data_IF_125601689050
#
_entry.id   IF_125601689050
#
_cell.length_a   1.000
_cell.length_b   1.000
_cell.length_c   1.000
_cell.angle_alpha   90.00
_cell.angle_beta   90.00
_cell.angle_gamma   90.00
#
_symmetry.space_group_name_H-M   'P 1'
#
loop_
_entity.id
_entity.type
_entity.pdbx_description
1 polymer ?
#
# COMPACT_ATOMS: atom_id res chain seq x y z
N UNK A 1 54.40 23.78 -26.32
CA UNK A 1 54.01 22.52 -25.56
C UNK A 1 53.55 22.42 -24.35
N UNK A 2 54.69 22.76 -23.69
CA UNK A 2 54.51 22.91 -21.78
C UNK A 2 52.89 23.48 -21.21
N UNK A 3 52.59 24.40 -21.66
CA UNK A 3 51.47 25.37 -21.13
C UNK A 3 50.18 24.27 -21.40
N UNK A 4 50.20 23.15 -22.76
CA UNK A 4 49.30 22.63 -23.62
C UNK A 4 48.83 21.95 -22.68
N UNK A 5 50.22 21.31 -21.85
CA UNK A 5 50.22 20.01 -20.71
C UNK A 5 49.94 20.42 -19.79
N UNK A 6 50.31 21.42 -19.16
CA UNK A 6 50.37 22.36 -17.29
C UNK A 6 48.55 22.50 -17.49
N UNK A 7 48.00 22.89 -19.13
CA UNK A 7 46.27 23.06 -18.77
C UNK A 7 45.83 21.96 -18.81
N UNK A 8 46.30 20.69 -19.69
CA UNK A 8 45.90 19.90 -19.08
C UNK A 8 45.66 18.92 -17.74
N UNK A 9 47.23 19.12 -17.27
CA UNK A 9 47.29 18.22 -15.77
C UNK A 9 45.85 19.24 -14.74
N UNK A 10 45.97 20.94 -15.06
CA UNK A 10 44.95 21.03 -14.25
C UNK A 10 43.62 20.76 -14.18
N UNK A 11 43.29 20.56 -15.08
CA UNK A 11 41.89 19.57 -15.36
C UNK A 11 41.43 18.31 -15.50
N UNK A 12 42.92 17.18 -15.26
CA UNK A 12 42.69 16.40 -15.53
C UNK A 12 42.16 15.95 -13.98
N UNK A 13 42.56 16.40 -13.23
CA UNK A 13 42.00 16.10 -11.23
C UNK A 13 40.79 16.81 -10.66
N UNK A 14 40.21 17.00 -12.37
CA UNK A 14 38.55 17.85 -11.68
C UNK A 14 38.01 16.16 -11.07
N UNK A 15 36.81 16.94 -10.00
CA UNK A 15 35.87 15.63 -9.63
C UNK A 15 34.89 15.88 -10.15
N UNK A 16 34.93 16.95 -11.23
CA UNK A 16 33.39 16.85 -12.08
C UNK A 16 33.38 15.30 -12.50
N UNK A 17 31.97 14.85 -12.21
CA UNK A 17 31.87 13.51 -13.45
C UNK A 17 31.42 14.17 -15.02
N UNK A 18 31.88 12.85 -15.97
CA UNK A 18 32.19 13.38 -17.20
C UNK A 18 30.16 13.77 -17.85
N UNK A 19 29.55 13.56 -17.25
CA UNK A 19 28.11 13.73 -17.41
C UNK A 19 27.29 13.99 -16.47
N UNK A 20 26.42 15.28 -16.52
CA UNK A 20 25.38 15.41 -14.92
C UNK A 20 24.27 14.21 -14.57
N UNK A 21 23.72 13.50 -15.70
CA UNK A 21 23.36 12.71 -15.10
C UNK A 21 21.61 12.97 -15.44
N UNK A 22 21.07 14.22 -15.76
CA UNK A 22 20.16 15.04 -15.57
C UNK A 22 19.61 15.24 -14.29
N UNK A 23 20.68 15.51 -13.21
CA UNK A 23 20.36 15.37 -12.36
C UNK A 23 20.89 17.34 -11.84
N UNK A 24 19.72 17.83 -10.52
CA UNK A 24 20.04 19.48 -10.58
C UNK A 24 21.45 19.81 -9.46
N UNK A 25 21.94 18.40 -9.20
CA UNK A 25 22.66 19.13 -7.83
C UNK A 25 24.10 17.62 -7.91
N UNK A 26 24.40 18.26 -9.56
CA UNK A 26 25.50 17.24 -9.91
C UNK A 26 26.78 17.48 -8.92
N UNK A 27 27.52 16.56 -8.54
CA UNK A 27 28.83 17.33 -7.88
C UNK A 27 30.20 17.60 -8.63
N UNK A 28 30.67 18.61 -8.25
CA UNK A 28 31.17 18.97 -7.06
C UNK A 28 30.16 20.18 -6.98
N UNK A 29 29.50 19.95 -5.74
CA UNK A 29 28.44 21.11 -5.18
C UNK A 29 28.78 21.35 -3.91
N UNK A 30 28.40 22.77 -2.98
CA UNK A 30 28.51 23.47 -2.05
C UNK A 30 27.50 23.93 -1.96
N UNK A 31 26.60 22.94 -0.94
CA UNK A 31 25.69 23.40 0.03
C UNK A 31 25.60 24.91 0.65
N UNK A 32 24.83 25.61 0.49
CA UNK A 32 25.28 26.77 1.50
C UNK A 32 24.61 26.85 2.81
N UNK A 33 23.99 25.81 3.93
CA UNK A 33 23.78 25.70 4.71
C UNK A 33 24.35 26.64 6.22
N UNK A 34 23.29 27.80 6.40
CA UNK A 34 23.76 28.32 7.68
C UNK A 34 24.17 27.58 9.35
N UNK A 35 24.67 27.44 10.10
CA UNK A 35 25.06 27.20 11.02
C UNK A 35 24.08 26.27 12.05
N UNK A 36 22.37 27.40 12.39
CA UNK A 36 21.61 26.58 12.87
C UNK A 36 20.74 25.78 11.90
N UNK A 37 20.93 25.46 10.62
CA UNK A 37 20.34 24.48 9.90
C UNK A 37 21.22 23.47 9.68
N UNK A 38 22.46 23.54 10.13
CA UNK A 38 23.99 22.37 9.83
C UNK A 38 23.11 22.02 11.21
N UNK A 39 23.26 23.01 12.34
CA UNK A 39 22.96 21.88 13.78
C UNK A 39 21.61 21.18 13.85
N UNK A 40 20.27 21.87 13.15
CA UNK A 40 19.47 21.30 12.97
C UNK A 40 19.11 19.88 12.14
N UNK A 41 20.05 20.26 11.21
CA UNK A 41 20.22 18.96 10.28
C UNK A 41 21.14 17.49 11.48
N UNK A 42 21.75 18.20 12.14
CA UNK A 42 22.61 16.84 12.84
C UNK A 42 21.57 16.24 13.65
N UNK A 43 20.82 17.51 14.85
CA UNK A 43 19.86 16.94 15.81
C UNK A 43 18.90 16.17 15.04
N UNK A 44 18.55 16.54 13.55
CA UNK A 44 17.09 15.13 12.67
C UNK A 44 17.98 14.06 12.53
N UNK A 45 19.15 14.18 12.10
CA UNK A 45 20.12 12.61 12.11
C UNK A 45 20.47 12.02 13.13
N UNK A 46 20.52 12.42 14.40
CA UNK A 46 20.74 11.61 15.82
C UNK A 46 19.31 11.09 16.34
N UNK A 47 18.17 11.99 15.93
CA UNK A 47 16.71 11.53 16.37
C UNK A 47 16.56 10.36 15.20
N UNK A 48 16.73 10.27 14.29
CA UNK A 48 16.38 9.37 12.98
C UNK A 48 17.13 8.22 13.64
N UNK A 49 18.20 8.15 13.73
CA UNK A 49 19.41 7.38 14.28
C UNK A 49 18.55 6.69 15.94
N UNK A 50 18.77 7.77 16.50
CA UNK A 50 17.74 7.13 17.35
C UNK A 50 16.78 6.49 17.66
N UNK A 51 15.57 6.82 16.62
CA UNK A 51 14.37 5.81 16.37
C UNK A 51 14.54 5.11 15.53
N UNK A 52 16.13 4.52 15.03
CA UNK A 52 15.90 3.48 13.83
C UNK A 52 16.76 2.35 15.12
N UNK A 53 17.61 2.89 16.11
CA UNK A 53 17.87 2.27 17.31
C UNK A 53 16.38 1.03 17.97
N UNK A 54 15.51 2.30 18.76
CA UNK A 54 14.32 1.63 18.76
C UNK A 54 14.42 0.33 17.98
N UNK A 55 13.55 0.27 16.92
CA UNK A 55 13.26 -0.03 16.16
C UNK A 55 14.21 -1.57 16.14
N UNK A 56 15.56 -1.61 15.98
CA UNK A 56 16.22 -2.55 16.33
C UNK A 56 15.92 -3.69 17.22
N UNK A 57 15.82 -2.67 18.56
CA UNK A 57 15.71 -3.29 20.16
C UNK A 57 14.29 -3.92 19.89
N UNK A 58 13.01 -2.97 19.40
CA UNK A 58 12.27 -4.15 19.22
C UNK A 58 11.80 -5.12 18.80
N UNK A 59 12.43 -5.02 17.36
CA UNK A 59 12.69 -6.19 16.75
C UNK A 59 13.41 -7.64 17.20
N UNK A 60 14.52 -7.10 17.86
CA UNK A 60 15.66 -7.96 19.01
C UNK A 60 14.39 -8.80 20.04
N UNK A 61 13.42 -7.97 20.24
CA UNK A 61 12.46 -8.46 21.58
C UNK A 61 11.30 -9.83 20.61
N UNK A 62 11.34 -9.24 19.48
CA UNK A 62 9.91 -10.55 18.48
C UNK A 62 10.18 -11.70 19.16
N UNK A 63 11.97 -12.12 19.07
CA UNK A 63 11.98 -13.62 18.94
C UNK A 63 10.97 -14.38 17.51
N UNK A 64 11.52 -13.96 16.74
CA UNK A 64 10.81 -14.46 15.51
C UNK A 64 11.69 -15.49 14.88
N UNK A 65 10.36 -16.33 14.38
CA UNK A 65 10.74 -18.34 14.28
C UNK A 65 10.16 -18.58 12.96
N UNK A 66 10.61 -18.48 12.06
CA UNK A 66 9.75 -18.86 10.71
C UNK A 66 8.58 -19.51 10.70
N UNK A 67 7.20 -19.36 10.36
CA UNK A 67 6.47 -19.93 10.14
C UNK A 67 6.62 -21.22 9.55
N UNK A 68 7.48 -21.20 8.26
CA UNK A 68 7.57 -22.07 7.07
C UNK A 68 8.13 -23.42 7.37
N UNK A 69 9.61 -23.18 8.47
CA UNK A 69 10.18 -23.91 9.23
C UNK A 69 10.15 -24.54 10.37
N UNK A 70 8.79 -24.22 10.67
CA UNK A 70 7.87 -25.07 11.83
C UNK A 70 7.56 -26.22 11.46
N UNK A 71 7.25 -27.53 12.75
CA UNK A 71 6.56 -28.99 12.25
C UNK A 71 5.84 -29.31 13.52
N UNK A 72 4.79 -28.88 13.12
CA UNK A 72 3.69 -28.90 12.48
C UNK A 72 3.69 -27.35 12.12
N UNK A 73 3.31 -27.06 10.68
CA UNK A 73 3.10 -25.37 10.49
C UNK A 73 2.17 -24.63 11.50
N UNK A 74 2.06 -23.76 11.84
CA UNK A 74 1.12 -23.06 12.28
C UNK A 74 -0.20 -22.87 11.51
N UNK A 75 -1.15 -22.88 12.20
CA UNK A 75 -2.78 -22.82 11.29
C UNK A 75 -2.79 -21.64 10.83
N UNK A 76 -3.15 -21.71 9.44
CA UNK A 76 -4.08 -20.60 9.00
C UNK A 76 -5.27 -19.75 9.73
N UNK A 77 -4.98 -18.45 9.91
CA UNK A 77 -5.66 -17.73 10.48
C UNK A 77 -6.75 -16.87 9.67
N UNK A 78 -8.34 -16.28 10.21
CA UNK A 78 -8.93 -15.58 9.16
C UNK A 78 -9.36 -15.12 10.40
N UNK A 79 -9.99 -14.07 10.00
CA UNK A 79 -10.09 -12.66 10.55
C UNK A 79 -12.01 -11.99 9.54
N UNK A 80 -11.99 -11.50 10.21
CA UNK A 80 -13.82 -10.45 9.13
C UNK A 80 -13.67 -9.41 10.69
N UNK A 81 -14.06 -8.36 9.50
CA UNK A 81 -14.68 -7.01 10.63
C UNK A 81 -15.93 -6.82 9.33
N UNK A 82 -17.05 -7.09 10.13
CA UNK A 82 -18.75 -6.71 9.53
C UNK A 82 -18.77 -5.03 9.62
N UNK A 83 -19.30 -4.68 8.69
CA UNK A 83 -19.32 -3.23 8.33
C UNK A 83 -20.90 -2.59 8.09
N UNK A 84 -21.90 -3.71 7.83
CA UNK A 84 -23.67 -3.38 7.81
C UNK A 84 -23.89 -4.74 8.58
N UNK A 85 -24.84 -4.85 9.78
CA UNK A 85 -24.87 -6.21 10.44
C UNK A 85 -25.84 -5.10 10.94
N UNK A 86 -27.16 -5.51 11.16
CA UNK A 86 -28.72 -5.00 11.87
C UNK A 86 -28.65 -3.41 11.21
N UNK A 87 -28.34 -2.28 10.50
CA UNK A 87 -27.87 -1.45 10.13
C UNK A 87 -26.06 -0.52 9.47
N UNK A 88 -26.32 0.48 9.24
CA UNK A 88 -25.43 1.54 8.83
C UNK A 88 -24.25 1.56 10.33
N UNK A 89 -22.77 0.86 10.40
CA UNK A 89 -21.99 1.82 11.12
C UNK A 89 -22.28 3.27 11.84
N UNK A 90 -21.54 2.38 12.71
CA UNK A 90 -21.44 3.37 14.16
C UNK A 90 -20.77 5.25 13.52
N UNK A 91 -21.69 5.80 13.62
CA UNK A 91 -21.26 7.54 13.13
C UNK A 91 -21.32 7.48 11.77
N UNK A 92 -21.90 6.66 10.93
CA UNK A 92 -22.10 6.88 9.40
C UNK A 92 -23.45 7.96 9.55
N UNK A 93 -23.53 8.16 8.78
CA UNK A 93 -24.94 9.25 7.97
C UNK A 93 -25.74 8.46 6.90
N UNK A 94 -26.40 7.75 6.93
CA UNK A 94 -26.90 6.79 5.52
C UNK A 94 -27.32 8.17 5.06
N UNK A 95 -27.39 8.01 3.37
CA UNK A 95 -27.88 8.71 2.30
C UNK A 95 -28.40 8.01 1.65
N UNK A 96 -29.48 8.21 0.78
CA UNK A 96 -30.05 8.18 -0.38
C UNK A 96 -30.14 8.31 -1.78
N UNK A 97 -30.44 7.92 -2.92
CA UNK A 97 -30.47 8.42 -4.23
C UNK A 97 -31.77 7.62 -4.70
N UNK A 98 -33.00 7.97 -4.65
CA UNK A 98 -34.07 6.81 -4.98
C UNK A 98 -35.29 7.34 -4.06
N UNK A 99 -35.47 5.97 -4.01
CA UNK A 99 -36.63 5.98 -2.69
C UNK A 99 -36.40 6.08 -1.43
N UNK A 100 -37.06 6.49 -0.74
CA UNK A 100 -36.62 6.41 0.93
C UNK A 100 -35.64 5.36 1.57
N UNK A 101 -35.04 5.37 2.41
CA UNK A 101 -34.00 4.51 3.04
C UNK A 101 -35.54 2.86 3.91
N UNK A 102 -35.37 2.04 3.28
CA UNK A 102 -36.36 0.29 3.91
C UNK A 102 -35.44 -0.22 4.41
N UNK A 103 -35.47 -0.50 6.03
CA UNK A 103 -35.17 -1.30 6.84
C UNK A 103 -36.27 -2.42 7.04
N UNK A 104 -35.65 -4.21 7.02
CA UNK A 104 -36.81 -4.93 6.93
C UNK A 104 -36.27 -5.68 8.26
N UNK A 105 -37.06 -5.81 8.96
CA UNK A 105 -36.92 -6.61 10.16
C UNK A 105 -37.38 -8.32 9.83
N UNK A 106 -36.72 -9.03 10.66
CA UNK A 106 -37.04 -10.86 10.69
C UNK A 106 -38.39 -10.83 11.19
N UNK A 107 -39.02 -11.35 10.19
CA UNK A 107 -40.52 -12.12 10.44
C UNK A 107 -41.05 -11.27 9.40
N UNK A 108 -41.09 -9.99 8.94
CA UNK A 108 -41.70 -9.11 8.47
C UNK A 108 -41.17 -9.32 6.55
N UNK A 109 -39.96 -9.96 6.33
CA UNK A 109 -39.20 -10.05 4.87
C UNK A 109 -37.95 -10.70 4.77
N UNK A 110 -37.35 -10.80 4.05
CA UNK A 110 -36.07 -11.33 4.23
C UNK A 110 -35.11 -10.82 4.83
N UNK A 111 -33.95 -11.48 5.56
CA UNK A 111 -33.36 -10.54 6.54
C UNK A 111 -32.31 -12.85 6.61
N UNK A 112 -30.86 -12.05 6.00
CA UNK A 112 -29.98 -13.22 6.16
C UNK A 112 -29.19 -13.08 8.05
N UNK A 113 -28.46 -12.36 8.64
CA UNK A 113 -28.14 -12.28 9.33
C UNK A 113 -28.94 -11.39 10.51
N UNK A 114 -28.55 -11.42 11.90
CA UNK A 114 -29.20 -10.68 12.93
C UNK A 114 -30.52 -10.93 12.80
N UNK A 115 -31.23 -9.36 12.43
CA UNK A 115 -32.42 -9.17 13.11
C UNK A 115 -32.95 -7.91 11.75
N UNK A 116 -32.43 -7.78 11.19
CA UNK A 116 -32.78 -6.60 10.51
C UNK A 116 -31.59 -6.50 8.67
N UNK A 117 -32.45 -6.12 8.05
CA UNK A 117 -31.78 -6.02 6.77
C UNK A 117 -32.41 -5.04 5.79
N UNK A 118 -31.06 -4.67 4.75
CA UNK A 118 -31.49 -3.07 3.88
C UNK A 118 -32.68 -3.54 2.54
N UNK A 119 -33.50 -3.27 2.37
CA UNK A 119 -34.08 -3.66 1.30
C UNK A 119 -34.10 -2.16 0.62
N UNK A 120 -34.22 -2.31 -1.05
CA UNK A 120 -34.51 -1.23 -1.57
C UNK A 120 -35.22 -1.98 -3.08
N UNK A 121 -36.62 -1.04 -3.39
CA UNK A 121 -37.12 -1.04 -4.66
C UNK A 121 -36.83 -0.10 -5.32
N UNK A 122 -36.61 -0.39 -6.55
CA UNK A 122 -36.37 0.89 -7.77
C UNK A 122 -36.77 0.60 -9.13
N UNK A 123 -37.27 1.54 -9.64
CA UNK A 123 -37.49 1.21 -11.15
C UNK A 123 -36.40 1.63 -12.16
N UNK A 124 -35.47 2.24 -11.53
CA UNK A 124 -34.46 2.92 -12.39
C UNK A 124 -33.12 2.79 -11.25
N UNK A 125 -32.08 3.93 -11.54
CA UNK A 125 -30.64 4.15 -10.92
C UNK A 125 -30.73 4.36 -9.51
N UNK A 126 -31.24 3.52 -8.58
CA UNK A 126 -30.77 3.97 -6.96
C UNK A 126 -30.07 3.53 -6.21
N UNK A 127 -29.95 4.00 -5.25
CA UNK A 127 -29.08 3.61 -4.42
C UNK A 127 -29.23 4.30 -2.61
N UNK A 128 -28.43 3.15 -1.65
CA UNK A 128 -28.47 3.75 -0.22
C UNK A 128 -26.71 3.56 0.07
N UNK A 129 -26.25 4.79 0.56
CA UNK A 129 -24.80 5.11 0.66
C UNK A 129 -24.27 5.59 1.98
N UNK A 130 -23.08 5.89 2.02
CA UNK A 130 -22.57 7.07 3.36
C UNK A 130 -21.02 7.22 2.62
N UNK A 131 -20.99 8.60 2.95
CA UNK A 131 -19.18 8.77 2.92
C UNK A 131 -18.85 9.08 4.50
N UNK A 132 -17.75 8.72 5.18
CA UNK A 132 -17.60 9.85 6.28
C UNK A 132 -18.25 9.30 7.49
N UNK A 133 -18.17 9.34 8.81
CA UNK A 133 -18.49 9.07 10.23
C UNK A 133 -17.15 7.84 10.68
N UNK A 134 -17.25 6.62 9.50
CA UNK A 134 -16.73 5.43 9.56
C UNK A 134 -15.96 5.20 9.11
N UNK A 135 -14.82 4.31 9.41
CA UNK A 135 -13.53 3.97 8.35
C UNK A 135 -13.44 2.17 8.47
N UNK A 136 -13.20 1.71 7.50
CA UNK A 136 -12.32 0.09 7.82
C UNK A 136 -11.04 0.64 6.96
N UNK A 137 -9.91 -0.78 7.51
CA UNK A 137 -9.14 -0.37 7.10
C UNK A 137 -8.76 -2.05 6.21
N UNK A 138 -8.36 -2.00 4.65
CA UNK A 138 -8.67 -3.74 4.02
C UNK A 138 -7.56 -3.89 4.44
N UNK A 139 -7.54 -5.46 4.80
CA UNK A 139 -6.36 -6.20 5.62
C UNK A 139 -5.45 -6.49 4.29
N UNK A 140 -4.16 -7.03 4.31
CA UNK A 140 -3.58 -7.74 3.80
C UNK A 140 -5.01 -9.09 3.17
N UNK A 141 -4.65 -9.34 2.12
CA UNK A 141 -5.03 -10.74 1.38
C UNK A 141 -6.89 -10.14 1.76
N UNK A 142 -7.37 -9.25 1.99
CA UNK A 142 -8.74 -8.96 2.16
C UNK A 142 -9.63 -9.29 0.44
N UNK A 143 -10.54 -9.69 1.17
CA UNK A 143 -12.33 -10.15 0.34
C UNK A 143 -13.08 -9.18 0.82
N UNK A 144 -13.93 -8.39 0.25
CA UNK A 144 -15.41 -7.85 0.72
C UNK A 144 -16.13 -8.76 0.38
N UNK A 145 -16.94 -9.03 1.07
CA UNK A 145 -18.03 -9.79 1.02
C UNK A 145 -19.37 -9.02 1.71
N UNK A 146 -20.70 -9.37 1.04
CA UNK A 146 -21.74 -8.95 1.61
C UNK A 146 -23.02 -10.33 1.00
N UNK A 147 -23.60 -10.20 1.68
CA UNK A 147 -25.47 -11.00 1.20
C UNK A 147 -26.33 -10.39 0.24
N UNK A 148 -26.88 -10.54 -0.31
CA UNK A 148 -27.79 -10.30 -1.90
C UNK A 148 -28.98 -11.09 -1.59
N UNK A 149 -29.80 -10.82 -1.74
CA UNK A 149 -31.17 -11.14 -2.19
C UNK A 149 -31.95 -10.51 -3.37
N UNK A 150 -31.98 -11.51 -4.49
CA UNK A 150 -33.15 -10.45 -5.19
C UNK A 150 -34.17 -11.10 -5.65
N UNK A 151 -35.27 -10.53 -5.22
CA UNK A 151 -36.46 -10.51 -5.49
C UNK A 151 -36.96 -11.08 -6.73
N UNK A 152 -37.50 -12.91 -7.05
CA UNK A 152 -37.78 -13.26 -8.23
C UNK A 152 -39.55 -13.11 -8.71
N UNK A 153 -39.66 -12.09 -8.20
CA UNK A 153 -40.62 -11.17 -8.92
C UNK A 153 -40.50 -9.44 -9.53
N UNK A 154 -39.50 -9.74 -8.64
CA UNK A 154 -39.23 -8.17 -9.37
C UNK A 154 -37.41 -8.07 -9.43
N UNK A 155 -36.74 -9.25 -10.24
CA UNK A 155 -35.35 -8.91 -10.78
C UNK A 155 -35.36 -7.62 -10.94
N UNK A 156 -33.78 -6.85 -10.68
CA UNK A 156 -33.19 -5.95 -10.95
C UNK A 156 -32.48 -6.45 -12.41
N UNK A 157 -32.03 -5.65 -13.29
CA UNK A 157 -31.03 -5.20 -14.22
C UNK A 157 -29.34 -5.38 -13.88
N UNK A 158 -29.10 -4.63 -12.99
CA UNK A 158 -28.10 -4.75 -12.50
C UNK A 158 -27.77 -4.68 -10.54
N UNK A 159 -27.18 -5.14 -9.74
CA UNK A 159 -26.59 -4.61 -8.59
C UNK A 159 -24.92 -4.20 -8.68
N UNK A 160 -24.80 -3.30 -8.12
CA UNK A 160 -23.21 -3.23 -7.95
C UNK A 160 -23.19 -2.61 -6.32
N UNK A 161 -21.46 -2.83 -5.94
CA UNK A 161 -21.37 -2.29 -4.48
C UNK A 161 -20.39 -1.50 -4.92
N UNK A 162 -20.35 -0.42 -4.08
CA UNK A 162 -19.12 0.86 -3.97
C UNK A 162 -18.74 1.10 -2.96
N UNK A 163 -17.23 1.50 -2.93
CA UNK A 163 -16.19 1.86 -1.90
C UNK A 163 -15.92 3.23 -1.61
N UNK A 164 -15.73 3.74 -0.93
CA UNK A 164 -14.92 5.33 -0.83
C UNK A 164 -14.08 5.34 0.07
N UNK A 165 -12.65 5.86 -0.51
CA UNK A 165 -11.82 6.31 -0.02
C UNK A 165 -11.31 7.51 -0.10
N UNK A 166 -10.31 7.79 -0.97
CA UNK A 166 -10.39 9.01 -1.75
C UNK A 166 -11.47 9.74 -2.43
N UNK A 167 -12.12 9.00 -2.83
CA UNK A 167 -13.17 9.16 -3.75
C UNK A 167 -13.93 7.74 -3.75
N UNK A 168 -14.89 7.77 -4.81
CA UNK A 168 -15.81 6.54 -5.05
C UNK A 168 -15.20 5.87 -6.58
N UNK A 169 -14.20 5.18 -6.31
CA UNK A 169 -12.99 4.69 -7.38
C UNK A 169 -12.98 3.15 -7.08
N UNK A 170 -13.97 2.66 -6.00
CA UNK A 170 -13.83 0.98 -6.23
C UNK A 170 -15.18 -0.02 -6.52
N UNK A 171 -15.65 -0.71 -7.56
CA UNK A 171 -16.68 -1.00 -7.84
C UNK A 171 -16.82 -1.78 -8.23
N UNK A 172 -17.87 -3.22 -7.65
CA UNK A 172 -17.99 -4.46 -8.34
C UNK A 172 -19.56 -4.15 -8.77
N UNK A 173 -20.20 -5.07 -9.75
CA UNK A 173 -20.99 -4.84 -10.73
C UNK A 173 -21.20 -6.16 -11.48
N UNK A 174 -22.61 -6.72 -10.95
CA UNK A 174 -23.32 -7.59 -11.68
C UNK A 174 -24.48 -7.51 -12.72
N UNK A 175 -24.52 -8.39 -13.51
CA UNK A 175 -26.07 -8.41 -14.45
C UNK A 175 -25.28 -7.27 -15.61
N UNK A 176 -26.11 -6.58 -16.25
CA UNK A 176 -26.32 -6.00 -17.37
C UNK A 176 -25.75 -4.40 -17.44
N UNK A 177 -24.13 -4.56 -17.29
CA UNK A 177 -23.30 -3.03 -17.25
C UNK A 177 -23.63 -1.69 -17.23
N UNK A 178 -24.06 -1.92 -18.39
CA UNK A 178 -24.58 -0.32 -19.10
C UNK A 178 -25.16 0.71 -18.41
N UNK A 179 -26.09 -0.77 -17.39
CA UNK A 179 -27.08 0.14 -16.84
C UNK A 179 -27.15 1.26 -16.03
N UNK A 180 -25.82 1.14 -15.26
CA UNK A 180 -25.29 1.46 -14.21
C UNK A 180 -23.77 2.31 -14.87
N UNK A 181 -22.93 3.48 -14.52
CA UNK A 181 -22.88 4.25 -15.91
C UNK A 181 -21.60 5.19 -14.66
N UNK A 182 -21.69 4.10 -13.38
CA UNK A 182 -20.72 5.23 -12.72
C UNK A 182 -19.46 3.95 -12.60
N UNK A 183 -17.97 4.61 -12.80
CA UNK A 183 -16.94 4.37 -12.83
C UNK A 183 -16.21 3.91 -14.07
N UNK A 184 -15.07 3.86 -14.60
CA UNK A 184 -14.76 3.55 -15.80
C UNK A 184 -14.33 2.03 -16.04
N UNK A 185 -15.12 1.50 -17.23
CA UNK A 185 -14.67 0.33 -17.59
C UNK A 185 -13.42 -0.82 -17.22
N UNK A 186 -13.36 -1.52 -17.44
CA UNK A 186 -11.80 -2.60 -17.72
C UNK A 186 -10.86 -1.91 -17.06
N UNK A 187 -11.24 -0.87 -16.16
CA UNK A 187 -10.27 -0.73 -14.99
C UNK A 187 -10.51 -1.07 -13.48
N UNK A 188 -9.65 -0.85 -12.82
CA UNK A 188 -10.31 -0.86 -11.10
C UNK A 188 -10.95 -0.06 -10.71
N UNK A 189 -11.89 0.86 -11.08
CA UNK A 189 -13.01 1.71 -10.82
C UNK A 189 -14.21 1.24 -11.25
N UNK A 190 -14.23 0.05 -11.84
CA UNK A 190 -15.35 -0.63 -12.28
C UNK A 190 -14.80 -1.59 -12.94
N UNK A 191 -15.59 -2.95 -11.81
CA UNK A 191 -15.03 -4.36 -12.30
C UNK A 191 -16.52 -5.19 -12.28
N UNK A 192 -16.37 -5.68 -13.49
CA UNK A 192 -17.53 -6.78 -14.16
C UNK A 192 -17.67 -7.71 -13.51
N UNK A 193 -18.02 -8.47 -12.49
CA UNK A 193 -18.20 -9.76 -12.10
C UNK A 193 -19.08 -10.89 -12.72
N UNK A 194 -19.68 -10.43 -13.53
CA UNK A 194 -20.66 -11.76 -14.07
C UNK A 194 -22.16 -11.58 -14.40
N UNK A 195 -23.21 -12.45 -14.37
CA UNK A 195 -24.11 -12.18 -14.64
C UNK A 195 -24.82 -12.06 -12.90
N UNK A 196 -25.92 -11.64 -12.76
CA UNK A 196 -26.79 -11.35 -11.51
C UNK A 196 -26.17 -12.70 -10.69
N UNK A 197 -26.56 -12.39 -9.34
CA UNK A 197 -26.50 -13.58 -8.62
C UNK A 197 -27.88 -14.57 -8.79
N UNK A 198 -28.20 -15.75 -8.42
CA UNK A 198 -29.36 -16.82 -8.13
C UNK A 198 -30.51 -15.91 -7.62
N UNK A 199 -31.44 -15.50 -8.35
CA UNK A 199 -32.66 -14.96 -7.76
C UNK A 199 -33.86 -15.43 -6.82
N UNK A 200 -34.31 -15.48 -5.77
CA UNK A 200 -35.19 -16.08 -4.80
C UNK A 200 -34.24 -16.16 -3.65
N UNK A 201 -32.99 -16.68 -3.50
CA UNK A 201 -32.43 -16.92 -2.63
C UNK A 201 -31.07 -16.17 -1.90
N UNK A 202 -30.73 -16.11 -0.84
CA UNK A 202 -29.39 -15.68 -0.27
C UNK A 202 -28.18 -16.05 -1.01
N UNK A 203 -26.98 -14.83 -1.88
CA UNK A 203 -26.41 -15.09 -1.93
C UNK A 203 -24.93 -14.56 -1.54
N UNK A 204 -23.84 -14.66 -1.16
CA UNK A 204 -22.34 -14.48 -1.11
C UNK A 204 -22.15 -14.05 -1.83
N UNK A 205 -22.08 -12.81 -2.23
CA UNK A 205 -20.91 -11.61 -2.94
C UNK A 205 -19.61 -12.02 -2.47
N UNK A 206 -18.82 -11.55 -3.11
CA UNK A 206 -17.04 -12.26 -2.31
C UNK A 206 -16.80 -11.17 -4.06
N UNK A 207 -15.41 -10.73 -3.23
CA UNK A 207 -14.71 -9.72 -4.24
C UNK A 207 -13.04 -9.70 -3.56
N UNK A 208 -12.33 -10.26 -3.97
CA UNK A 208 -11.08 -9.55 -3.87
C UNK A 208 -10.52 -8.09 -3.81
N UNK A 209 -10.18 -7.89 -3.18
CA UNK A 209 -10.26 -6.12 -2.30
C UNK A 209 -9.16 -5.41 -3.89
N UNK A 210 -8.17 -5.97 -4.15
CA UNK A 210 -7.88 -5.74 -5.15
C UNK A 210 -7.70 -5.58 -6.48
N UNK A 211 -9.21 -6.60 -6.88
CA UNK A 211 -9.70 -6.55 -8.01
C UNK A 211 -10.54 -5.12 -8.44
N UNK A 212 -10.65 -4.37 -7.37
CA UNK A 212 -11.17 -3.09 -7.52
C UNK A 212 -10.20 -2.19 -7.11
N UNK A 213 -8.76 -2.07 -6.94
CA UNK A 213 -7.75 -1.36 -6.84
C UNK A 213 -7.58 -1.18 -5.24
N UNK A 214 -8.10 -2.08 -4.21
CA UNK A 214 -7.93 -1.58 -3.18
C UNK A 214 -6.83 -2.54 -2.35
N UNK A 215 -5.98 -1.46 -2.30
CA UNK A 215 -4.37 -2.15 -1.28
C UNK A 215 -4.76 -2.22 -0.08
N UNK A 216 -3.89 -3.50 0.53
CA UNK A 216 -4.19 -3.32 2.17
C UNK A 216 -3.10 -1.77 2.55
N UNK A 217 -3.93 -1.78 3.85
CA UNK A 217 -3.85 -0.43 4.39
C UNK A 217 -5.06 1.04 3.89
N UNK A 218 -5.43 1.03 2.61
CA UNK A 218 -6.43 1.55 2.18
C UNK A 218 -7.26 1.92 3.26
N UNK A 219 -8.00 3.35 3.50
CA UNK A 219 -8.49 3.52 4.20
C UNK A 219 -9.92 3.34 3.25
N UNK A 220 -11.41 2.69 3.70
CA UNK A 220 -12.45 3.01 3.42
C UNK A 220 -13.05 3.59 4.75
N UNK A 221 -14.07 5.03 3.35
CA UNK A 221 -14.87 5.58 4.26
C UNK A 221 -16.13 5.38 4.14
N UNK A 222 -16.64 4.86 3.22
CA UNK A 222 -17.90 4.55 2.87
C UNK A 222 -18.08 3.55 1.99
N UNK A 223 -19.26 3.55 1.98
CA UNK A 223 -19.87 2.31 1.01
C UNK A 223 -20.90 2.42 0.10
N UNK A 224 -21.97 1.94 -1.23
CA UNK A 224 -23.28 2.43 -1.79
C UNK A 224 -23.15 1.03 -1.63
N UNK A 225 -24.68 0.73 -1.61
CA UNK A 225 -25.23 -0.33 -2.26
C UNK A 225 -26.45 0.07 -3.50
N UNK A 226 -26.34 0.09 -4.91
CA UNK A 226 -26.58 0.78 -5.93
C UNK A 226 -27.63 -0.72 -6.81
N UNK A 227 -28.37 -0.18 -7.48
CA UNK A 227 -29.22 -1.44 -8.16
C UNK A 227 -29.61 -0.39 -9.36
N UNK A 228 -30.17 -0.91 -10.70
CA UNK A 228 -30.73 -0.58 -11.65
C UNK A 228 -32.42 -1.25 -11.80
N UNK A 229 -33.25 -0.64 -11.27
CA UNK A 229 -34.12 -1.27 -11.10
C UNK A 229 -34.88 -2.54 -10.23
N UNK A 230 -36.05 -3.39 -10.15
CA UNK A 230 -35.69 -4.62 -9.22
C UNK A 230 -36.43 -4.43 -7.38
N UNK A 231 -36.33 -5.43 -7.09
CA UNK A 231 -36.02 -5.61 -5.61
C UNK A 231 -34.94 -6.30 -4.83
N UNK A 232 -33.85 -5.61 -4.28
CA UNK A 232 -32.56 -6.40 -3.55
C UNK A 232 -32.64 -6.18 -2.15
N UNK A 233 -32.32 -7.16 -1.68
CA UNK A 233 -32.06 -7.31 -0.20
C UNK A 233 -30.93 -7.38 0.08
N UNK A 234 -29.77 -6.60 0.62
CA UNK A 234 -28.48 -6.11 1.26
C UNK A 234 -28.65 -7.10 3.23
N UNK A 235 -27.23 -7.41 3.24
CA UNK A 235 -27.34 -7.90 4.24
C UNK A 235 -25.84 -8.00 4.66
N UNK A 236 -25.28 -8.33 5.71
CA UNK A 236 -24.20 -8.31 6.35
C UNK A 236 -22.88 -8.35 5.21
N UNK A 237 -22.43 -6.92 5.25
CA UNK A 237 -21.35 -6.44 4.49
C UNK A 237 -20.50 -6.50 5.39
N UNK A 238 -18.77 -6.86 4.94
CA UNK A 238 -17.47 -7.13 5.68
C UNK A 238 -16.60 -7.49 4.68
N UNK A 239 -15.35 -6.97 5.32
CA UNK A 239 -13.59 -7.57 5.05
C UNK A 239 -13.52 -8.43 5.59
N UNK A 240 -12.97 -9.58 5.17
CA UNK A 240 -12.26 -11.08 5.72
C UNK A 240 -10.84 -10.90 5.18
N UNK A 241 -9.86 -11.90 6.01
CA UNK A 241 -8.70 -11.95 5.48
C UNK A 241 -8.64 -13.61 5.98
N UNK A 242 -7.58 -13.89 5.35
CA UNK A 242 -7.14 -15.22 5.42
C UNK A 242 -5.85 -15.67 5.09
N UNK A 243 -4.82 -15.40 5.89
CA UNK A 243 -3.52 -15.75 6.21
C UNK A 243 -3.16 -16.80 6.64
N UNK A 244 -2.47 -18.08 5.84
CA UNK A 244 -1.53 -18.97 5.84
C UNK A 244 -0.02 -18.37 6.07
N UNK A 245 0.38 -18.52 7.72
CA UNK A 245 1.65 -17.88 7.74
C UNK A 245 2.84 -18.52 7.11
N UNK A 246 2.49 -19.86 6.99
CA UNK A 246 3.80 -20.73 6.31
C UNK A 246 3.61 -20.91 5.59
N UNK A 247 2.72 -20.29 4.38
CA UNK A 247 3.01 -19.89 3.29
C UNK A 247 2.48 -17.98 2.72
N UNK A 248 2.91 -17.39 3.41
CA UNK A 248 2.71 -16.05 3.18
C UNK A 248 3.90 -14.65 3.40
N UNK A 249 4.36 -14.69 2.25
CA UNK A 249 5.33 -13.38 2.18
C UNK A 249 5.66 -12.57 3.14
N UNK A 250 4.53 -11.99 3.85
CA UNK A 250 4.69 -11.12 4.72
C UNK A 250 4.56 -11.79 6.70
N UNK A 251 4.82 -12.79 6.09
CA UNK A 251 4.29 -13.94 7.55
C UNK A 251 6.03 -14.74 7.60
N UNK A 252 6.29 -15.27 6.49
CA UNK A 252 7.47 -15.67 6.14
C UNK A 252 8.70 -15.72 4.96
N UNK A 253 9.89 -15.05 6.19
CA UNK A 253 10.97 -14.45 5.42
C UNK A 253 11.58 -15.64 4.12
N UNK A 254 11.38 -17.18 5.03
CA UNK A 254 11.88 -18.05 3.82
C UNK A 254 10.85 -18.14 2.64
N UNK A 255 9.37 -18.20 2.97
CA UNK A 255 8.67 -17.88 1.49
C UNK A 255 9.13 -16.43 0.47
N UNK A 256 9.38 -15.39 1.62
CA UNK A 256 9.42 -14.10 1.11
C UNK A 256 10.77 -14.37 0.22
N UNK A 257 11.40 -14.96 0.72
CA UNK A 257 13.21 -14.99 0.16
C UNK A 257 13.53 -15.89 -1.32
N UNK A 258 12.04 -17.08 -1.26
CA UNK A 258 11.96 -17.71 -2.21
C UNK A 258 11.76 -16.98 -3.35
N UNK A 259 10.81 -16.18 -3.19
CA UNK A 259 9.63 -15.53 -4.60
C UNK A 259 10.58 -15.06 -5.88
N UNK A 260 10.20 -14.88 -7.08
CA UNK A 260 11.40 -14.26 -7.82
C UNK A 260 11.65 -13.34 -7.37
N UNK A 261 12.79 -12.71 -8.32
CA UNK A 261 13.72 -12.31 -8.06
C UNK A 261 12.67 -10.99 -8.50
N UNK A 262 13.06 -10.59 -9.42
CA UNK A 262 11.84 -8.90 -10.21
C UNK A 262 11.07 -8.73 -9.17
N UNK A 263 10.17 -9.53 -8.61
CA UNK A 263 9.32 -9.51 -7.23
C UNK A 263 9.81 -9.00 -5.90
N UNK A 264 10.34 -9.56 -5.17
CA UNK A 264 11.28 -9.92 -3.87
C UNK A 264 12.09 -8.14 -4.16
N UNK A 265 12.76 -8.01 -5.19
CA UNK A 265 14.22 -6.85 -5.20
C UNK A 265 12.91 -5.34 -5.63
N UNK A 266 11.68 -5.53 -5.66
CA UNK A 266 10.91 -4.36 -5.77
C UNK A 266 10.37 -4.24 -4.30
N UNK A 267 10.55 -4.93 -3.48
CA UNK A 267 10.20 -4.55 -2.27
C UNK A 267 11.51 -3.96 -1.25
N UNK A 268 12.63 -4.40 -1.90
CA UNK A 268 13.66 -3.66 -1.46
C UNK A 268 14.37 -2.43 -1.87
N UNK A 269 14.96 -1.30 -0.81
CA UNK A 269 15.32 0.06 -1.03
C UNK A 269 16.12 -0.17 -2.23
N UNK A 270 16.88 0.76 -2.90
CA UNK A 270 17.63 0.84 -4.13
C UNK A 270 19.08 0.28 -3.54
N UNK A 271 19.65 0.43 -2.11
CA UNK A 271 21.19 -0.13 -1.74
C UNK A 271 20.78 -1.50 -1.30
N UNK A 272 19.86 -2.12 -0.81
CA UNK A 272 19.89 -4.02 -0.79
C UNK A 272 19.18 -4.60 -1.85
N UNK A 273 18.52 -3.42 -2.97
CA UNK A 273 18.36 -4.41 -3.84
C UNK A 273 20.12 -4.33 -4.91
N UNK A 274 20.36 -3.67 -5.35
CA UNK A 274 21.91 -3.43 -6.14
C UNK A 274 22.99 -4.71 -5.29
N UNK A 275 22.58 -4.94 -3.63
CA UNK A 275 23.27 -5.70 -2.95
C UNK A 275 23.17 -7.24 -3.55
N UNK A 276 22.02 -7.40 -3.89
CA UNK A 276 21.60 -8.73 -3.90
C UNK A 276 21.32 -9.04 -5.28
N UNK A 277 21.24 -7.99 -6.18
CA UNK A 277 20.82 -8.35 -7.76
C UNK A 277 21.26 -9.04 -8.51
N UNK A 278 20.87 -10.06 -9.21
CA UNK A 278 21.62 -11.12 -10.36
C UNK A 278 21.91 -12.33 -9.09
N UNK A 279 22.02 -11.87 -8.36
CA UNK A 279 22.12 -12.92 -7.08
C UNK A 279 20.86 -14.22 -6.59
N UNK A 280 21.37 -15.45 -6.29
CA UNK A 280 20.24 -16.20 -5.80
C UNK A 280 20.69 -16.16 -4.49
N UNK A 281 19.44 -16.43 -3.07
CA UNK A 281 19.55 -16.30 -1.98
C UNK A 281 20.44 -16.81 -1.03
N UNK A 282 20.86 -18.12 -1.73
CA UNK A 282 22.18 -19.21 -1.64
C UNK A 282 23.70 -18.78 -1.98
N UNK A 283 23.50 -17.62 -3.03
CA UNK A 283 24.96 -16.66 -3.33
C UNK A 283 25.37 -15.47 -2.35
N UNK A 284 24.13 -15.18 -0.98
CA UNK A 284 24.34 -13.84 -0.48
C UNK A 284 24.90 -14.67 0.51
N UNK A 285 26.45 -13.86 0.83
CA UNK A 285 26.98 -13.55 2.03
C UNK A 285 26.26 -13.52 3.25
N UNK A 286 26.88 -14.18 4.20
CA UNK A 286 26.02 -14.13 5.58
C UNK A 286 25.65 -12.38 5.70
N UNK A 287 26.86 -11.34 5.88
CA UNK A 287 26.33 -10.00 5.60
C UNK A 287 25.46 -9.78 5.05
N UNK A 288 24.64 -9.94 3.88
CA UNK A 288 24.09 -9.68 2.69
C UNK A 288 22.82 -10.09 3.29
N UNK A 289 22.70 -11.36 3.68
CA UNK A 289 21.83 -11.99 4.14
C UNK A 289 21.33 -11.36 5.57
N UNK A 290 21.68 -10.94 6.62
CA UNK A 290 21.46 -10.80 7.68
C UNK A 290 20.97 -8.84 7.22
N UNK A 291 21.63 -8.45 6.17
CA UNK A 291 21.09 -6.59 6.33
C UNK A 291 19.64 -6.79 5.70
N UNK A 292 19.27 -7.92 4.13
CA UNK A 292 17.88 -8.04 3.88
C UNK A 292 17.18 -8.56 4.84
N UNK A 293 17.47 -9.82 5.72
CA UNK A 293 16.49 -10.50 6.80
C UNK A 293 16.35 -8.83 7.59
N UNK A 294 16.81 -8.31 8.20
CA UNK A 294 16.77 -7.01 9.46
C UNK A 294 15.68 -6.25 8.72
N UNK A 295 16.01 -5.41 7.07
CA UNK A 295 15.30 -4.74 6.20
C UNK A 295 13.57 -5.45 6.43
N UNK A 296 13.30 -6.58 6.12
CA UNK A 296 12.04 -7.31 5.89
C UNK A 296 11.48 -7.40 7.11
N UNK A 297 12.65 -7.73 8.34
CA UNK A 297 11.57 -7.69 9.57
C UNK A 297 11.08 -6.30 10.28
N UNK A 298 11.76 -5.26 9.79
CA UNK A 298 11.60 -4.14 10.10
C UNK A 298 10.31 -3.21 9.28
N UNK A 299 10.16 -3.84 7.87
CA UNK A 299 9.48 -2.74 7.03
C UNK A 299 8.53 -3.56 6.20
N UNK A 300 8.48 -5.64 6.30
CA UNK A 300 7.89 -5.99 5.69
C UNK A 300 7.00 -7.22 6.46
N UNK A 301 7.79 -7.41 8.25
CA UNK A 301 7.11 -8.41 8.54
C UNK A 301 5.78 -8.30 9.18
N UNK A 302 4.88 -8.57 8.85
CA UNK A 302 3.20 -8.13 9.53
C UNK A 302 3.08 -8.26 10.98
N UNK A 303 3.89 -9.32 11.37
CA UNK A 303 4.03 -9.82 12.65
C UNK A 303 4.05 -8.36 13.82
N UNK A 304 5.88 -7.69 12.80
CA UNK A 304 6.26 -6.77 13.63
C UNK A 304 5.16 -5.15 13.89
N UNK A 305 4.09 -5.48 12.88
CA UNK A 305 3.48 -3.84 12.55
C UNK A 305 3.07 -3.04 13.86
N UNK A 306 2.42 -3.74 14.49
CA UNK A 306 2.19 -2.91 15.96
C UNK A 306 2.84 -2.45 17.05
N UNK A 307 3.86 -2.93 16.96
CA UNK A 307 5.06 -2.87 17.68
C UNK A 307 6.35 -1.57 16.74
N UNK A 308 6.32 -1.89 15.23
CA UNK A 308 7.14 -0.92 14.70
C UNK A 308 6.54 -0.02 13.90
N UNK A 309 5.11 0.32 13.30
CA UNK A 309 4.47 1.28 13.26
C UNK A 309 4.59 2.53 13.86
N UNK A 310 3.94 2.78 15.53
CA UNK A 310 4.76 3.93 16.47
C UNK A 310 5.74 4.73 16.12
N UNK A 311 6.78 3.36 16.50
CA UNK A 311 7.93 4.08 15.80
C UNK A 311 8.63 4.56 14.80
N UNK A 312 8.26 4.27 13.94
CA UNK A 312 8.13 4.75 13.00
C UNK A 312 7.28 6.15 12.51
N UNK A 313 6.25 6.46 12.77
CA UNK A 313 5.27 7.31 13.20
C UNK A 313 6.00 8.79 13.82
N UNK A 314 6.93 8.33 14.84
CA UNK A 314 7.54 9.29 15.14
C UNK A 314 8.83 9.71 14.84
N UNK A 315 9.26 8.82 13.82
CA UNK A 315 10.65 9.06 12.40
C UNK A 315 10.05 9.98 11.28
N UNK A 316 8.72 10.03 11.19
CA UNK A 316 8.17 10.58 10.01
C UNK A 316 8.13 12.15 9.83
N UNK A 317 8.27 12.58 11.06
CA UNK A 317 8.36 14.46 11.16
C UNK A 317 9.77 14.52 11.24
N UNK A 318 10.08 13.44 11.25
CA UNK A 318 11.77 14.37 11.86
C UNK A 318 12.55 13.90 10.25
N UNK A 319 12.29 12.99 9.36
CA UNK A 319 12.73 12.65 8.16
C UNK A 319 12.19 13.49 7.51
N UNK A 320 10.96 14.37 7.27
CA UNK A 320 10.01 15.34 7.08
C UNK A 320 11.16 16.56 6.82
N UNK A 321 11.12 16.95 7.81
CA UNK A 321 11.92 17.91 8.26
C UNK A 321 13.17 18.10 7.76
N UNK A 322 13.84 17.09 7.78
CA UNK A 322 15.40 16.96 7.05
C UNK A 322 14.97 17.13 5.81
N UNK A 323 14.46 16.41 4.84
CA UNK A 323 14.28 16.82 3.68
C UNK A 323 13.39 18.19 3.03
N UNK A 324 12.65 19.22 3.81
CA UNK A 324 12.20 20.20 3.94
C UNK A 324 13.17 21.20 3.71
N UNK A 325 14.35 21.12 4.90
CA UNK A 325 15.63 21.92 5.07
C UNK A 325 16.10 21.72 4.00
N UNK A 326 16.84 20.74 3.14
CA UNK A 326 17.63 19.79 2.52
C UNK A 326 17.11 20.14 1.45
N UNK A 327 16.08 20.47 1.13
CA UNK A 327 15.53 20.98 -0.24
C UNK A 327 15.42 22.51 -0.13
N UNK A 328 15.38 23.45 0.50
CA UNK A 328 15.32 24.56 1.10
C UNK A 328 16.86 25.41 0.67
N UNK A 329 17.31 24.31 0.96
CA UNK A 329 19.05 24.72 1.41
C UNK A 329 19.62 25.04 -0.23
N UNK A 330 19.74 26.74 -0.64
CA UNK A 330 20.63 26.81 -1.81
C UNK A 330 21.76 26.15 -2.29
N UNK A 331 22.19 25.69 -3.22
CA UNK A 331 23.28 25.28 -3.94
C UNK A 331 24.25 26.10 -4.70
N UNK A 332 25.23 25.72 -4.68
CA UNK A 332 26.22 26.33 -5.95
C UNK A 332 26.93 25.31 -6.42
N UNK A 333 27.10 25.18 -7.10
CA UNK A 333 28.31 24.69 -8.04
C UNK A 333 29.58 25.03 -7.72
N UNK A 334 30.39 23.61 -7.35
CA UNK A 334 32.12 24.20 -7.22
C UNK A 334 32.76 23.63 -8.17
N UNK A 335 34.30 24.18 -8.31
CA UNK A 335 35.49 23.33 -9.12
C UNK A 335 36.16 22.62 -7.68
N UNK A 336 36.30 21.52 -7.75
CA UNK A 336 36.99 20.83 -6.83
C UNK A 336 37.90 19.88 -7.44
N UNK A 337 39.23 19.78 -7.00
CA UNK A 337 39.79 18.55 -7.54
C UNK A 337 39.62 17.37 -6.56
N UNK A 338 39.66 16.21 -6.98
CA UNK A 338 40.26 14.56 -6.96
C UNK A 338 40.21 14.29 -5.62
N UNK A 339 40.48 14.06 -3.94
CA UNK A 339 41.30 13.71 -3.03
C UNK A 339 42.34 13.35 -3.46
N UNK A 340 42.68 12.21 -4.27
CA UNK A 340 43.85 11.88 -4.72
C UNK A 340 43.62 12.54 -6.28
N UNK A 341 45.07 13.15 -6.68
CA UNK A 341 44.83 13.64 -8.02
C UNK A 341 45.63 12.51 -9.25
N UNK A 342 45.19 13.08 -10.22
CA UNK A 342 45.77 11.64 -11.25
C UNK A 342 47.34 12.52 -12.10
N UNK A 343 47.63 11.06 -12.01
CA UNK A 343 49.02 11.37 -12.90
C UNK A 343 49.17 11.87 -13.89
N UNK A 344 49.86 13.18 -14.59
CA UNK A 344 49.68 13.58 -15.56
C UNK A 344 51.32 13.59 -16.47
N UNK A 345 51.25 13.01 -17.51
CA UNK A 345 52.45 13.37 -18.04
C UNK A 345 53.01 13.95 -19.23
N UNK A 346 53.95 14.82 -19.43
CA UNK A 346 54.54 14.87 -20.48
C UNK A 346 55.31 14.53 -21.32
N UNK A 347 54.67 14.34 -22.71
CA UNK A 347 56.12 13.72 -23.77
C UNK A 347 57.00 14.69 -24.33
N UNK A 348 58.03 14.50 -23.79
CA UNK A 348 59.07 15.07 -24.27
C UNK A 348 59.40 14.50 -25.64
N UNK A 349 59.12 15.34 -27.04
CA UNK A 349 59.57 15.42 -28.11
C UNK A 349 60.84 16.00 -28.02
N UNK A 350 61.87 14.89 -28.57
CA UNK A 350 63.37 15.35 -28.90
C UNK A 350 63.33 16.45 -30.03
#
# INVERSE_FOLDING_TARGET
TKDYYSLYAFFNSAADPAMDGNKIDTPPILKLTTAEQEARLQALNAGIAATDAKIQQALATLAYTDPASQNPPPPARESETVWFEDGFPAGAKPQVAGAPLQLVKKGEGEVFSGGVALRRKAAGLEQDFFSGGAEFVVPANGKIFTYCFLDPADTPKAVMVQFHSTGWLHRAIWGEEDKIGFGKPNTTEKVLMGPLPKAGEWVRLEIDAKRMGLKPGTKVTGYAFTQFGGTVTWDRLGVSSRVDPAKDPLWSYEVWKTQNQGKRNNDLPDDLRDLVRGKKPEEWSDGEAKRVRDFWLANLYAGARDVVAPIEAEKAPLAKEKADIEAATPITFVMADLPEPRESFVMQRG
#
